data_IF_426624861054
#
_entry.id   IF_426624861054
#
_cell.length_a   1.000
_cell.length_b   1.000
_cell.length_c   1.000
_cell.angle_alpha   90.00
_cell.angle_beta   90.00
_cell.angle_gamma   90.00
#
_symmetry.space_group_name_H-M   'P 1'
#
loop_
_entity.id
_entity.type
_entity.pdbx_description
1 polymer ?
#
# COMPACT_ATOMS: atom_id res chain seq x y z
N UNK A 1 -2.18 17.30 22.20
CA UNK A 1 -1.59 16.03 21.37
C UNK A 1 -2.13 15.93 20.09
N UNK A 2 -2.83 15.81 19.40
CA UNK A 2 -3.45 15.54 18.14
C UNK A 2 -3.20 16.72 17.38
N UNK A 3 -3.47 17.82 18.02
CA UNK A 3 -3.14 19.00 17.60
C UNK A 3 -2.18 19.20 17.44
N UNK A 4 -1.26 19.29 18.48
CA UNK A 4 0.59 19.15 18.24
C UNK A 4 0.85 18.54 17.14
N UNK A 5 0.82 17.63 16.74
CA UNK A 5 1.00 16.79 15.92
C UNK A 5 1.13 16.57 14.51
N UNK A 6 0.19 17.67 14.36
CA UNK A 6 -0.43 18.71 13.04
C UNK A 6 0.21 19.96 12.89
N UNK A 7 0.97 20.55 14.25
CA UNK A 7 0.82 21.90 13.68
C UNK A 7 2.57 21.49 13.71
N UNK A 8 3.42 20.66 14.54
CA UNK A 8 4.66 20.28 14.39
C UNK A 8 4.97 19.95 12.56
N UNK A 9 3.99 19.22 11.94
CA UNK A 9 4.20 18.57 10.45
C UNK A 9 3.97 20.03 9.79
N UNK A 10 3.00 21.22 10.13
CA UNK A 10 3.03 22.14 9.41
C UNK A 10 4.68 23.18 9.51
N UNK A 11 4.90 23.19 10.43
CA UNK A 11 6.04 23.99 11.13
C UNK A 11 7.09 23.45 10.63
N UNK A 12 7.45 21.99 10.60
CA UNK A 12 8.84 21.23 9.99
C UNK A 12 8.58 21.58 8.65
N UNK A 13 7.28 21.08 7.72
CA UNK A 13 7.06 21.23 6.21
C UNK A 13 7.49 22.77 6.11
N UNK A 14 7.54 24.14 7.00
CA UNK A 14 7.57 25.18 6.11
C UNK A 14 6.56 25.79 5.00
N UNK A 15 5.10 25.08 5.32
CA UNK A 15 3.96 25.25 3.95
C UNK A 15 2.99 26.62 4.55
N UNK A 16 3.54 27.45 5.32
CA UNK A 16 3.07 29.05 5.89
C UNK A 16 1.60 28.22 6.44
N UNK A 17 0.45 29.25 6.54
CA UNK A 17 -0.29 29.12 6.89
C UNK A 17 -1.58 28.15 6.93
N UNK A 18 -2.16 27.54 7.58
CA UNK A 18 -3.09 26.05 7.66
C UNK A 18 -3.80 26.77 8.47
N UNK A 19 -5.61 26.37 7.75
CA UNK A 19 -6.64 25.86 8.57
C UNK A 19 -6.64 25.28 10.08
N UNK A 20 -6.91 25.79 11.13
CA UNK A 20 -7.03 25.01 12.46
C UNK A 20 -7.71 23.55 12.47
N UNK A 21 -8.66 23.37 11.44
CA UNK A 21 -9.20 22.17 11.04
C UNK A 21 -8.43 21.37 10.55
N UNK A 22 -7.76 21.84 9.68
CA UNK A 22 -6.59 20.71 8.73
C UNK A 22 -5.63 20.73 9.20
N UNK A 23 -5.09 21.17 10.44
CA UNK A 23 -4.08 21.01 11.60
C UNK A 23 -4.39 19.77 12.18
N UNK A 24 -5.72 19.76 12.65
CA UNK A 24 -6.31 18.62 13.82
C UNK A 24 -6.56 17.17 12.59
N UNK A 25 -6.90 17.49 11.47
CA UNK A 25 -6.96 16.48 10.65
C UNK A 25 -5.41 15.56 10.30
N UNK A 26 -4.63 16.71 9.96
CA UNK A 26 -2.66 15.92 10.32
C UNK A 26 -2.40 15.24 11.13
N UNK A 27 -3.04 16.21 11.85
CA UNK A 27 -2.30 15.51 13.24
C UNK A 27 -3.31 13.82 13.74
N UNK A 28 -4.43 13.72 13.14
CA UNK A 28 -4.96 12.54 13.23
C UNK A 28 -4.09 11.42 12.60
N UNK A 29 -3.82 11.51 11.38
CA UNK A 29 -3.07 11.08 10.34
C UNK A 29 -1.55 10.39 10.85
N UNK A 30 -1.12 10.69 12.50
CA UNK A 30 -0.29 10.40 13.49
C UNK A 30 -0.68 8.71 13.84
N UNK A 31 -1.91 8.93 13.58
CA UNK A 31 -2.27 7.27 14.96
C UNK A 31 -3.18 6.80 13.29
N UNK A 32 -2.69 6.94 12.17
CA UNK A 32 -3.14 6.12 11.18
C UNK A 32 -1.82 4.90 11.06
N UNK A 33 -2.55 4.16 10.22
CA UNK A 33 -1.07 3.06 9.98
C UNK A 33 -1.80 2.64 8.20
N UNK A 34 -0.91 2.37 7.16
CA UNK A 34 -1.47 2.14 6.03
C UNK A 34 0.09 1.36 5.67
N UNK A 35 -0.47 -0.15 4.79
CA UNK A 35 1.11 -1.25 5.13
C UNK A 35 2.11 -1.14 6.15
N UNK A 36 1.67 -1.23 6.97
CA UNK A 36 2.39 -0.58 8.56
C UNK A 36 3.19 0.46 8.34
N UNK A 37 3.06 1.40 7.63
CA UNK A 37 3.41 2.67 7.43
C UNK A 37 2.74 3.66 8.55
N UNK A 38 3.65 4.72 8.78
CA UNK A 38 2.87 5.74 10.02
C UNK A 38 2.32 6.63 8.80
N UNK A 39 0.81 7.06 8.48
CA UNK A 39 0.98 7.68 7.58
C UNK A 39 1.16 9.45 7.54
N UNK A 40 1.33 10.26 8.76
CA UNK A 40 2.33 11.36 8.85
C UNK A 40 3.34 11.59 8.68
N UNK A 41 4.31 10.48 9.15
CA UNK A 41 5.26 10.12 8.62
C UNK A 41 5.37 10.15 7.21
N UNK A 42 4.81 9.36 7.06
CA UNK A 42 4.63 8.95 5.15
C UNK A 42 4.19 10.51 4.35
N UNK A 43 3.55 11.20 4.68
CA UNK A 43 3.18 12.43 4.38
C UNK A 43 4.17 13.73 4.25
N UNK A 44 5.20 13.67 5.58
CA UNK A 44 6.06 14.48 5.95
C UNK A 44 6.97 14.04 5.25
N UNK A 45 7.67 12.89 4.89
CA UNK A 45 8.54 12.23 3.61
C UNK A 45 8.34 12.74 2.23
N UNK A 46 6.90 12.79 1.82
CA UNK A 46 6.41 13.19 0.42
C UNK A 46 6.41 14.65 0.43
N UNK A 47 5.87 15.24 1.21
CA UNK A 47 5.90 16.54 1.27
C UNK A 47 7.74 17.08 0.94
N UNK A 48 8.39 16.60 1.83
CA UNK A 48 10.36 17.07 1.71
C UNK A 48 10.56 16.82 0.12
N UNK A 49 10.41 15.58 0.02
CA UNK A 49 10.52 14.89 -1.42
C UNK A 49 9.86 15.73 -2.38
N UNK A 50 8.55 15.83 -2.48
CA UNK A 50 8.08 17.03 -3.37
C UNK A 50 8.46 18.11 -3.74
N UNK A 51 8.85 18.90 -2.44
CA UNK A 51 9.77 20.06 -2.38
C UNK A 51 11.16 20.32 -3.07
N UNK A 52 11.99 19.41 -2.70
CA UNK A 52 13.38 19.14 -3.54
C UNK A 52 13.22 19.27 -4.92
N UNK A 53 12.26 18.35 -5.47
CA UNK A 53 11.96 17.60 -6.64
C UNK A 53 11.26 19.39 -7.71
N UNK A 54 10.63 20.36 -6.88
CA UNK A 54 9.98 21.23 -7.59
C UNK A 54 11.19 22.00 -7.17
N UNK A 55 12.29 22.04 -6.65
CA UNK A 55 12.85 23.11 -6.46
C UNK A 55 13.96 23.06 -7.80
N UNK A 56 14.70 21.18 -7.97
CA UNK A 56 15.34 21.26 -9.04
C UNK A 56 14.42 21.53 -10.34
N UNK A 57 13.58 21.59 -10.84
CA UNK A 57 13.08 22.09 -12.12
C UNK A 57 12.36 23.72 -11.89
N UNK A 58 12.49 24.21 -11.24
CA UNK A 58 12.15 25.55 -10.61
C UNK A 58 10.77 26.20 -10.40
N UNK A 59 9.88 24.71 -10.10
CA UNK A 59 8.48 24.80 -9.78
C UNK A 59 8.76 25.51 -7.76
N UNK A 60 7.47 25.75 -7.97
CA UNK A 60 7.37 25.85 -6.08
C UNK A 60 7.27 24.90 -5.29
N UNK A 61 8.15 24.90 -4.28
CA UNK A 61 8.67 24.10 -3.38
C UNK A 61 7.77 23.93 -2.24
N UNK A 62 7.32 25.27 -1.97
CA UNK A 62 6.30 25.40 -0.64
C UNK A 62 4.95 25.02 -0.88
N UNK A 63 4.16 24.88 -2.32
CA UNK A 63 3.16 24.76 -2.61
C UNK A 63 3.00 23.16 -2.90
N UNK A 64 4.52 22.62 -3.38
CA UNK A 64 4.81 21.27 -3.45
C UNK A 64 5.27 20.52 -1.87
N UNK A 65 5.18 21.05 -1.40
CA UNK A 65 5.35 20.55 0.40
C UNK A 65 4.08 20.09 0.29
N UNK A 66 3.03 21.59 0.29
CA UNK A 66 1.96 21.30 1.11
C UNK A 66 0.99 20.70 0.41
N UNK A 67 1.18 20.37 -0.82
CA UNK A 67 0.31 19.51 -1.54
C UNK A 67 0.87 18.20 -1.27
N UNK A 68 2.22 17.40 -1.07
CA UNK A 68 3.00 16.68 -0.70
C UNK A 68 2.27 16.13 0.53
N UNK A 69 2.06 17.36 1.80
CA UNK A 69 2.00 16.94 2.86
C UNK A 69 0.40 16.34 2.78
N UNK A 70 -0.36 17.29 2.19
CA UNK A 70 -1.95 16.70 2.14
C UNK A 70 -2.52 15.64 1.27
N UNK A 71 -1.84 15.22 0.26
CA UNK A 71 -2.30 14.83 -0.70
C UNK A 71 -3.26 13.57 0.13
N UNK A 72 -2.87 12.36 1.41
CA UNK A 72 -3.10 11.28 2.11
C UNK A 72 -4.14 11.80 3.23
N UNK A 73 -4.68 13.16 3.03
CA UNK A 73 -5.35 13.08 4.47
C UNK A 73 -6.68 12.80 4.50
N UNK A 74 -7.06 12.16 3.27
CA UNK A 74 -8.47 11.81 3.66
C UNK A 74 -8.51 10.44 4.15
N UNK A 75 -7.31 9.99 4.66
CA UNK A 75 -7.16 8.33 5.62
C UNK A 75 -7.31 8.55 7.17
N UNK A 76 -7.80 9.88 7.30
CA UNK A 76 -7.61 10.68 8.71
C UNK A 76 -9.55 10.30 9.07
N UNK A 77 -9.86 10.27 7.50
CA UNK A 77 -11.57 10.45 8.46
C UNK A 77 -12.31 9.08 7.51
N UNK A 78 -11.69 8.11 6.33
CA UNK A 78 -12.37 7.33 6.02
C UNK A 78 -13.14 6.36 6.62
N UNK A 79 -13.12 6.06 8.25
CA UNK A 79 -13.95 5.18 8.78
C UNK A 79 -15.10 6.45 9.49
N UNK A 80 -15.32 7.37 9.05
CA UNK A 80 -15.90 8.40 9.76
C UNK A 80 -17.09 9.14 9.08
N UNK A 81 -16.78 8.89 7.86
CA UNK A 81 -17.68 9.76 6.23
C UNK A 81 -17.17 8.27 5.39
N UNK A 82 -18.31 8.14 4.33
CA UNK A 82 -18.68 7.24 3.23
C UNK A 82 -17.61 8.09 2.20
N UNK A 83 -17.35 7.41 1.53
CA UNK A 83 -16.32 7.76 0.20
C UNK A 83 -15.05 6.63 0.58
N UNK A 84 -14.16 7.15 -0.79
CA UNK A 84 -13.11 6.68 -0.95
C UNK A 84 -12.41 7.89 -0.08
N UNK A 85 -10.92 7.26 0.19
CA UNK A 85 -10.14 8.70 1.00
C UNK A 85 -9.62 10.01 -0.01
N UNK A 86 -9.76 9.45 -1.53
CA UNK A 86 -9.42 10.55 -2.25
C UNK A 86 -10.46 11.26 -2.14
N UNK A 87 -11.54 11.07 -2.42
CA UNK A 87 -13.11 11.77 -2.36
C UNK A 87 -13.01 12.48 -1.03
N UNK A 88 -12.92 11.77 -0.07
CA UNK A 88 -12.93 12.71 1.28
C UNK A 88 -11.80 14.16 1.02
N UNK A 89 -10.55 13.35 0.73
CA UNK A 89 -9.75 14.56 0.95
C UNK A 89 -9.89 15.74 -0.12
N UNK A 90 -10.20 15.51 -1.04
CA UNK A 90 -10.50 16.56 -2.70
C UNK A 90 -11.89 17.03 -1.89
N UNK A 91 -12.78 16.82 -1.51
CA UNK A 91 -14.00 17.35 -0.93
C UNK A 91 -13.27 18.46 0.49
N UNK A 92 -12.44 17.58 1.20
CA UNK A 92 -11.69 18.76 2.53
C UNK A 92 -10.90 19.82 1.81
N UNK A 93 -9.92 19.55 0.71
CA UNK A 93 -9.03 20.99 0.35
C UNK A 93 -9.90 21.29 0.11
N UNK A 94 -10.88 21.63 -1.27
CA UNK A 94 -12.05 22.11 -1.89
C UNK A 94 -12.86 22.97 -0.31
N UNK A 95 -13.49 22.14 0.60
CA UNK A 95 -14.14 23.28 1.61
C UNK A 95 -13.00 23.89 2.26
N UNK A 96 -11.88 23.90 2.45
CA UNK A 96 -10.89 24.37 3.33
C UNK A 96 -9.70 26.07 2.04
N UNK A 97 -10.43 25.60 0.87
CA UNK A 97 -9.96 26.72 -0.14
C UNK A 97 -8.59 26.55 -0.72
N UNK A 98 -7.97 25.34 -0.21
CA UNK A 98 -6.77 24.94 -0.95
C UNK A 98 -6.68 24.82 -2.33
N UNK A 99 -5.39 25.51 -2.81
CA UNK A 99 -4.82 25.68 -4.03
C UNK A 99 -5.22 24.47 -4.91
N UNK A 100 -5.39 24.80 -5.92
CA UNK A 100 -5.88 23.70 -7.23
C UNK A 100 -4.64 22.59 -7.40
N UNK A 101 -3.31 22.75 -7.16
CA UNK A 101 -2.18 21.79 -7.12
C UNK A 101 -2.57 21.20 -6.07
N UNK A 102 -3.05 21.22 -4.73
CA UNK A 102 -2.98 20.69 -3.58
C UNK A 102 -4.33 19.39 -3.74
N UNK A 103 -5.51 20.32 -4.41
CA UNK A 103 -6.45 19.08 -4.74
C UNK A 103 -6.22 18.48 -5.67
N UNK A 104 -5.47 18.82 -6.94
CA UNK A 104 -5.32 17.90 -8.01
C UNK A 104 -4.05 16.83 -7.59
N UNK A 105 -3.33 17.07 -6.78
CA UNK A 105 -2.47 16.21 -6.03
C UNK A 105 -3.36 15.38 -5.09
N UNK A 106 -4.30 15.34 -4.62
CA UNK A 106 -5.12 14.85 -3.87
C UNK A 106 -5.97 13.74 -4.47
N UNK A 107 -6.28 14.40 -5.82
CA UNK A 107 -7.45 13.44 -6.81
C UNK A 107 -6.71 12.65 -7.28
N UNK A 108 -5.04 12.88 -7.85
CA UNK A 108 -4.62 12.08 -9.13
C UNK A 108 -3.89 11.43 -8.47
N UNK A 109 -3.13 11.30 -6.99
CA UNK A 109 -2.20 10.32 -6.46
C UNK A 109 -2.08 8.99 -6.84
N UNK A 110 -2.73 8.57 -6.35
CA UNK A 110 -3.55 6.94 -7.06
C UNK A 110 -3.27 6.52 -8.67
N UNK A 111 -3.03 7.39 -9.81
CA UNK A 111 -3.29 7.24 -11.07
C UNK A 111 -4.94 6.84 -10.97
N UNK A 112 -5.84 7.12 -10.40
CA UNK A 112 -7.13 7.26 -10.98
C UNK A 112 -7.75 7.84 -12.06
N UNK A 113 -7.08 9.40 -12.18
CA UNK A 113 -7.28 10.25 -13.32
C UNK A 113 -5.57 10.98 -13.14
N UNK A 114 -5.69 11.75 -14.68
CA UNK A 114 -4.15 11.83 -14.69
C UNK A 114 -3.74 13.21 -14.34
N UNK A 115 -2.82 13.46 -13.73
CA UNK A 115 -2.73 15.13 -13.28
C UNK A 115 -2.70 16.22 -13.61
N UNK A 116 -2.75 16.91 -13.63
CA UNK A 116 -3.42 18.62 -14.35
C UNK A 116 -2.45 19.75 -14.07
N UNK A 117 -1.57 19.15 -12.73
CA UNK A 117 -0.65 19.86 -12.90
C UNK A 117 0.68 19.56 -12.86
N UNK A 118 2.02 20.05 -12.80
CA UNK A 118 3.14 19.71 -12.49
C UNK A 118 3.44 19.27 -11.18
N UNK A 119 3.18 20.00 -9.91
CA UNK A 119 2.96 19.51 -8.54
C UNK A 119 2.29 18.45 -8.46
N UNK A 120 1.67 18.10 -8.96
CA UNK A 120 0.75 16.85 -9.09
C UNK A 120 1.38 15.52 -9.15
N UNK A 121 2.19 15.86 -10.39
CA UNK A 121 2.98 14.61 -11.18
C UNK A 121 4.48 14.31 -9.86
N UNK A 122 4.73 15.56 -9.43
CA UNK A 122 5.94 15.34 -8.46
C UNK A 122 5.68 14.93 -7.11
N UNK A 123 4.19 15.23 -6.58
CA UNK A 123 3.74 14.35 -5.55
C UNK A 123 3.50 12.73 -5.63
N UNK A 124 3.09 12.50 -6.92
CA UNK A 124 2.38 10.65 -7.46
C UNK A 124 4.17 10.38 -7.28
N UNK A 125 5.08 10.92 -8.15
CA UNK A 125 6.33 10.71 -8.26
C UNK A 125 6.63 10.21 -6.45
N UNK A 126 7.08 11.62 -5.72
CA UNK A 126 7.55 11.22 -3.81
C UNK A 126 6.52 10.67 -3.27
N UNK A 127 5.30 10.39 -3.56
CA UNK A 127 4.56 8.99 -3.04
C UNK A 127 5.37 7.72 -3.16
N UNK A 128 5.43 7.47 -4.67
CA UNK A 128 6.38 5.99 -5.26
C UNK A 128 7.59 6.06 -4.42
N UNK A 129 8.15 7.22 -4.60
CA UNK A 129 9.59 7.02 -3.81
C UNK A 129 9.39 6.45 -2.30
N UNK A 130 9.03 7.25 -1.24
CA UNK A 130 8.54 7.63 -0.24
C UNK A 130 7.98 5.82 0.07
N UNK A 131 6.72 5.39 -0.72
CA UNK A 131 6.17 4.01 -0.36
C UNK A 131 7.56 2.84 -1.22
N UNK A 132 8.43 2.97 -1.92
CA UNK A 132 9.01 1.76 -2.58
C UNK A 132 10.36 1.81 -1.45
N UNK A 133 10.59 2.62 -0.55
CA UNK A 133 11.92 2.39 0.62
C UNK A 133 11.77 1.50 1.45
N UNK A 134 13.12 0.73 1.23
CA UNK A 134 13.55 -0.99 1.67
C UNK A 134 12.68 -0.58 3.15
N UNK A 135 12.11 -1.37 3.34
CA UNK A 135 11.42 -1.26 4.94
C UNK A 135 10.30 -0.52 5.53
N UNK A 136 10.02 0.77 4.49
CA UNK A 136 8.77 1.88 4.15
C UNK A 136 7.87 0.83 4.59
N UNK A 137 7.08 -0.28 4.05
CA UNK A 137 6.07 -1.02 3.72
C UNK A 137 7.11 -2.52 4.23
N UNK A 138 6.61 -2.28 4.98
CA UNK A 138 7.26 -4.21 5.40
C UNK A 138 6.14 -4.86 4.55
N UNK A 139 6.82 -5.57 3.72
CA UNK A 139 5.73 -6.49 2.65
C UNK A 139 5.08 -7.32 3.42
N UNK A 140 3.67 -7.01 3.00
CA UNK A 140 2.63 -7.23 4.33
C UNK A 140 2.40 -8.72 4.98
N UNK A 141 2.57 -8.50 6.12
CA UNK A 141 2.21 -9.94 6.33
C UNK A 141 1.05 -10.09 6.22
N UNK A 142 0.10 -9.61 5.55
CA UNK A 142 -1.60 -9.79 5.20
C UNK A 142 -1.08 -10.80 3.56
N UNK A 143 -0.31 -9.73 2.77
CA UNK A 143 -0.08 -10.12 1.12
C UNK A 143 0.89 -11.87 1.30
N UNK A 144 1.78 -12.02 2.36
CA UNK A 144 2.68 -13.06 2.92
C UNK A 144 2.20 -14.07 2.99
N UNK A 145 0.90 -14.12 3.92
CA UNK A 145 -0.35 -14.88 4.91
C UNK A 145 -1.55 -15.07 3.57
N UNK A 146 -1.88 -14.40 2.93
CA UNK A 146 -2.89 -14.52 1.70
C UNK A 146 -2.17 -15.10 0.35
N UNK A 147 -0.59 -15.03 0.62
CA UNK A 147 0.26 -15.49 -0.44
C UNK A 147 0.12 -17.09 -0.01
N UNK A 148 0.22 -17.34 1.17
CA UNK A 148 0.77 -19.11 1.66
C UNK A 148 -0.34 -19.58 1.69
N UNK A 149 -2.13 -18.94 2.07
CA UNK A 149 -3.48 -19.64 1.77
C UNK A 149 -4.03 -19.65 0.84
N UNK A 150 -3.40 -18.84 -0.16
CA UNK A 150 -3.69 -18.63 -1.75
C UNK A 150 -3.37 -20.41 -2.39
N UNK A 151 -1.71 -20.63 -1.82
CA UNK A 151 -1.21 -22.11 -2.31
C UNK A 151 -1.97 -23.05 -1.54
N UNK A 152 -2.35 -23.18 -0.42
CA UNK A 152 -2.64 -23.71 0.44
C UNK A 152 -4.45 -24.40 -0.25
N UNK A 153 -5.09 -23.30 -0.59
CA UNK A 153 -6.45 -23.64 -1.29
C UNK A 153 -5.94 -23.84 -2.55
N UNK A 154 -5.34 -23.89 -3.27
CA UNK A 154 -5.04 -24.77 -4.67
C UNK A 154 -4.73 -26.39 -4.68
N UNK A 155 -3.93 -26.40 -3.13
CA UNK A 155 -3.80 -27.85 -3.29
C UNK A 155 -4.37 -28.93 -2.18
N UNK A 156 -5.36 -28.18 -1.23
CA UNK A 156 -6.07 -28.53 -0.38
C UNK A 156 -7.62 -29.11 -1.34
N UNK A 157 -7.90 -29.09 -2.22
CA UNK A 157 -9.21 -29.58 -3.18
C UNK A 157 -9.35 -30.60 -3.54
N UNK A 158 -7.42 -30.64 -3.96
CA UNK A 158 -7.07 -32.05 -5.08
C UNK A 158 -7.44 -33.45 -4.52
N UNK A 159 -8.09 -34.40 -4.67
CA UNK A 159 -8.35 -35.67 -4.88
C UNK A 159 -7.38 -36.48 -4.06
N UNK A 160 -7.36 -36.92 -2.76
CA UNK A 160 -6.46 -37.84 -2.24
C UNK A 160 -5.72 -37.23 -1.23
N UNK A 161 -5.36 -35.24 -1.85
CA UNK A 161 -4.43 -34.64 -0.50
C UNK A 161 -5.55 -34.97 0.79
N UNK A 162 -4.92 -34.88 1.83
CA UNK A 162 -5.34 -34.49 3.25
C UNK A 162 -5.03 -33.04 3.94
N UNK A 163 -3.88 -32.88 3.81
CA UNK A 163 -3.83 -31.11 4.24
C UNK A 163 -2.41 -30.74 3.25
N UNK A 164 -2.36 -29.24 2.87
CA UNK A 164 -0.76 -28.83 2.29
C UNK A 164 -0.75 -27.85 3.12
N UNK A 165 0.55 -27.44 3.21
CA UNK A 165 1.34 -26.27 3.87
C UNK A 165 2.25 -25.53 3.18
N UNK A 166 2.43 -24.43 2.66
CA UNK A 166 2.83 -23.36 2.43
C UNK A 166 3.72 -23.08 3.57
N UNK A 167 5.42 -22.97 2.72
CA UNK A 167 6.33 -23.03 3.80
C UNK A 167 7.49 -22.00 2.97
N UNK A 168 8.87 -21.46 3.28
CA UNK A 168 9.67 -20.56 3.10
C UNK A 168 9.04 -18.90 2.15
N UNK A 169 8.43 -18.43 2.87
CA UNK A 169 7.49 -17.45 1.95
C UNK A 169 6.97 -17.62 0.75
N UNK A 170 6.49 -19.16 0.69
CA UNK A 170 5.38 -19.36 -0.50
C UNK A 170 6.46 -20.09 -1.65
N UNK A 171 7.79 -20.41 -1.77
CA UNK A 171 8.74 -20.96 -2.48
C UNK A 171 8.63 -22.53 -1.98
N UNK A 172 7.69 -22.89 -1.01
CA UNK A 172 7.65 -24.21 -1.50
C UNK A 172 6.59 -25.22 -0.83
N UNK A 173 5.64 -25.69 -1.50
CA UNK A 173 4.18 -26.20 -0.74
C UNK A 173 4.96 -27.85 -0.25
N UNK A 174 4.47 -28.18 0.65
CA UNK A 174 4.16 -29.66 1.52
C UNK A 174 3.04 -30.19 1.38
N UNK A 175 2.46 -30.98 0.53
CA UNK A 175 1.46 -31.82 0.42
C UNK A 175 1.39 -33.24 1.23
N UNK A 176 0.84 -33.10 2.23
CA UNK A 176 0.11 -34.99 2.82
C UNK A 176 -1.26 -35.20 1.86
N UNK A 177 -0.71 -36.34 1.02
CA UNK A 177 -1.56 -37.09 0.98
C UNK A 177 -2.22 -38.41 1.37
N UNK A 178 -3.43 -39.00 1.69
CA UNK A 178 -4.05 -40.44 2.05
C UNK A 178 -3.68 -41.40 1.51
N UNK A 179 -2.28 -42.57 2.16
CA UNK A 179 -2.17 -43.42 1.78
C UNK A 179 -3.43 -44.30 1.08
N UNK A 180 -4.26 -44.69 1.80
CA UNK A 180 -5.28 -45.05 0.93
C UNK A 180 -6.20 -45.13 -0.08
N UNK A 181 -6.03 -43.25 -0.53
CA UNK A 181 -7.04 -42.93 -1.45
C UNK A 181 -5.36 -43.00 -2.81
N UNK A 182 -4.19 -42.83 -2.87
CA UNK A 182 -3.80 -42.88 -3.91
C UNK A 182 -2.41 -43.49 -3.62
N UNK A 183 -2.55 -44.38 -4.58
CA UNK A 183 -1.62 -45.21 -4.72
C UNK A 183 -0.73 -44.92 -5.51
N UNK A 184 0.39 -45.26 -6.14
CA UNK A 184 1.76 -45.50 -6.46
C UNK A 184 2.23 -44.21 -7.75
N UNK A 185 0.84 -43.51 -8.23
CA UNK A 185 0.67 -42.38 -9.08
C UNK A 185 0.79 -41.18 -7.90
N UNK A 186 1.99 -40.93 -6.82
CA UNK A 186 1.73 -39.62 -6.03
C UNK A 186 2.44 -38.51 -7.37
N UNK A 187 2.87 -38.77 -8.24
CA UNK A 187 3.55 -38.16 -9.49
C UNK A 187 2.27 -37.40 -9.98
N UNK A 188 0.82 -37.75 -10.10
CA UNK A 188 0.13 -37.32 -11.12
C UNK A 188 -0.14 -36.16 -9.65
N UNK A 189 -0.21 -36.22 -8.57
CA UNK A 189 -0.84 -35.28 -7.62
C UNK A 189 0.01 -34.14 -7.56
N UNK A 190 1.17 -34.47 -7.33
CA UNK A 190 2.71 -33.10 -7.44
C UNK A 190 2.48 -32.40 -9.12
N UNK A 191 2.22 -33.20 -10.37
CA UNK A 191 2.02 -32.09 -11.67
C UNK A 191 0.32 -31.12 -11.51
N UNK A 192 -0.88 -31.94 -11.36
CA UNK A 192 -1.62 -31.31 -10.95
C UNK A 192 -1.94 -29.97 -10.27
N UNK A 193 -0.87 -29.95 -9.21
CA UNK A 193 -0.63 -28.81 -8.27
C UNK A 193 0.17 -27.81 -9.12
N UNK A 194 1.06 -28.68 -9.63
CA UNK A 194 2.13 -27.48 -10.09
C UNK A 194 1.37 -27.02 -11.30
N UNK A 195 0.36 -27.80 -12.05
CA UNK A 195 -0.37 -26.80 -13.45
C UNK A 195 -1.46 -26.37 -12.89
N UNK A 196 -2.31 -26.07 -11.96
CA UNK A 196 -3.01 -24.89 -10.82
C UNK A 196 -2.05 -24.18 -10.58
N UNK A 197 -0.45 -24.19 -9.97
CA UNK A 197 -0.10 -22.84 -9.48
C UNK A 197 0.49 -22.02 -11.03
N UNK A 198 0.52 -22.37 -12.01
CA UNK A 198 1.07 -21.91 -13.18
C UNK A 198 -0.58 -21.22 -13.49
N UNK A 199 -1.15 -21.32 -13.34
CA UNK A 199 -2.56 -21.16 -13.93
C UNK A 199 -2.86 -20.00 -12.84
N UNK A 200 -3.17 -20.07 -11.57
CA UNK A 200 -3.65 -19.21 -10.55
C UNK A 200 -2.72 -18.17 -9.72
N UNK A 201 -1.71 -18.03 -10.11
CA UNK A 201 -0.46 -17.83 -9.70
C UNK A 201 0.42 -17.07 -10.44
N UNK A 202 0.39 -15.87 -10.56
CA UNK A 202 1.43 -15.33 -11.54
C UNK A 202 2.86 -14.70 -10.06
N UNK A 203 3.85 -16.09 -10.50
CA UNK A 203 4.93 -15.99 -9.71
C UNK A 203 6.25 -15.47 -10.59
N UNK A 204 7.34 -14.90 -9.99
CA UNK A 204 8.57 -14.72 -10.83
C UNK A 204 9.06 -15.53 -9.86
N UNK A 205 9.53 -16.89 -9.87
CA UNK A 205 10.76 -17.60 -9.55
C UNK A 205 9.78 -19.02 -9.16
N UNK A 206 10.90 -20.28 -8.80
CA UNK A 206 10.65 -21.22 -8.61
C UNK A 206 9.57 -21.53 -7.03
N UNK A 207 9.02 -22.87 -7.44
CA UNK A 207 8.19 -22.84 -6.45
C UNK A 207 8.18 -24.34 -6.35
N UNK A 208 8.89 -25.00 -5.03
CA UNK A 208 8.90 -26.38 -5.00
C UNK A 208 7.64 -27.02 -4.52
N UNK A 209 7.49 -28.48 -5.31
CA UNK A 209 6.04 -28.94 -4.88
C UNK A 209 6.43 -30.28 -3.88
N UNK A 210 6.47 -30.63 -2.76
CA UNK A 210 7.28 -32.33 -2.17
C UNK A 210 5.84 -32.50 -1.42
N UNK A 211 5.33 -33.46 -2.27
CA UNK A 211 4.43 -34.70 -1.96
C UNK A 211 4.65 -35.60 -0.75
N UNK A 212 4.00 -35.49 -0.13
CA UNK A 212 4.49 -36.75 1.51
C UNK A 212 2.92 -37.51 1.57
N UNK A 213 3.40 -38.72 1.41
CA UNK A 213 2.94 -39.88 1.72
C UNK A 213 3.29 -40.74 3.05
N UNK A 214 2.54 -40.19 4.22
CA UNK A 214 2.11 -40.89 5.53
C UNK A 214 1.62 -41.92 5.53
#
# INVERSE_FOLDING_TARGET
FIKEMGEEAVFITKIGEVHQDLIKILGKLHFRLSYSQNILKHSLEVAFLAGKLAAEIGENEILARRAGLFHDTGKALDHEIEGSHVEIGVALASRYKEKKEVIDAIASHHEDKPPQTVIAVLVAIADTLSSARPGARKESIENYIQRLTKLENIANPIKGVAHSYAIQAGREIRVIVKPDKINDFIFQVARIIKEQIEQDISYNGIIKVTVIRK
#
